data_IF_183843228410
#
_entry.id   IF_183843228410
#
_cell.length_a   1.000
_cell.length_b   1.000
_cell.length_c   1.000
_cell.angle_alpha   90.00
_cell.angle_beta   90.00
_cell.angle_gamma   90.00
#
_symmetry.space_group_name_H-M   'P 1'
#
loop_
_entity.id
_entity.type
_entity.pdbx_description
1 polymer ?
#
# COMPACT_ATOMS: atom_id res chain seq x y z
N UNK A 1 -7.03 -6.28 25.72
CA UNK A 1 -6.99 -5.72 24.33
C UNK A 1 -6.16 -4.98 23.73
N UNK A 2 -5.66 -5.29 22.58
CA UNK A 2 -4.07 -4.70 22.03
C UNK A 2 -5.08 -3.06 21.71
N UNK A 3 -4.02 -2.40 21.93
CA UNK A 3 -4.06 -1.37 21.39
C UNK A 3 -3.56 -0.76 19.79
N UNK A 4 -3.39 -1.91 19.36
CA UNK A 4 -3.47 -2.06 17.60
C UNK A 4 -4.31 -2.33 16.99
N UNK A 5 -5.64 -2.99 17.41
CA UNK A 5 -6.72 -3.29 16.98
C UNK A 5 -7.45 -1.81 16.66
N UNK A 6 -7.76 -1.00 17.84
CA UNK A 6 -8.04 0.18 17.52
C UNK A 6 -7.53 1.14 17.02
N UNK A 7 -5.88 0.72 16.59
CA UNK A 7 -5.23 1.98 15.49
C UNK A 7 -5.44 1.24 14.50
N UNK A 8 -5.50 0.18 13.97
CA UNK A 8 -5.71 -0.24 13.01
C UNK A 8 -6.81 0.55 12.20
N UNK A 9 -7.78 0.07 13.03
CA UNK A 9 -9.59 0.85 13.05
C UNK A 9 -9.55 2.22 12.70
N UNK A 10 -8.85 3.11 13.70
CA UNK A 10 -8.39 4.30 13.47
C UNK A 10 -7.91 5.05 11.83
N UNK A 11 -7.52 4.73 11.87
CA UNK A 11 -6.60 4.42 10.35
C UNK A 11 -7.05 4.43 8.82
N UNK A 12 -7.81 3.19 9.12
CA UNK A 12 -8.33 3.13 8.01
C UNK A 12 -9.69 4.28 7.88
N UNK A 13 -10.25 4.34 8.64
CA UNK A 13 -11.58 5.54 8.80
C UNK A 13 -10.51 6.63 8.05
N UNK A 14 -9.67 7.16 8.77
CA UNK A 14 -8.81 8.22 8.45
C UNK A 14 -8.61 8.46 7.03
N UNK A 15 -8.24 7.27 6.35
CA UNK A 15 -7.64 7.32 5.34
C UNK A 15 -8.75 7.49 4.09
N UNK A 16 -9.75 6.83 4.42
CA UNK A 16 -11.27 6.83 3.74
C UNK A 16 -11.52 7.90 3.69
N UNK A 17 -11.46 9.17 4.92
CA UNK A 17 -12.09 9.86 4.49
C UNK A 17 -10.77 11.31 4.05
N UNK A 18 -9.60 11.01 4.33
CA UNK A 18 -8.69 12.27 3.91
C UNK A 18 -8.73 11.76 2.07
N UNK A 19 -8.87 10.26 1.69
CA UNK A 19 -8.79 10.08 -0.06
C UNK A 19 -9.88 9.72 -0.67
N UNK A 20 -10.65 9.66 0.08
CA UNK A 20 -12.32 9.22 -0.84
C UNK A 20 -12.38 7.48 -0.76
N UNK A 21 -13.27 6.65 -1.00
CA UNK A 21 -14.18 5.60 -1.24
C UNK A 21 -12.93 5.08 -2.06
N UNK A 22 -12.96 5.67 -3.26
CA UNK A 22 -12.26 5.41 -4.47
C UNK A 22 -10.85 4.76 -4.21
N UNK A 23 -10.53 5.12 -3.36
CA UNK A 23 -8.66 4.83 -3.31
C UNK A 23 -8.80 3.85 -2.05
N UNK A 24 -9.69 2.97 -2.25
CA UNK A 24 -9.24 2.14 -0.46
C UNK A 24 -10.21 0.78 -1.17
N UNK A 25 -9.92 -0.41 -1.22
CA UNK A 25 -10.50 -1.67 -1.24
C UNK A 25 -10.37 -2.32 -0.07
N UNK A 26 -11.46 -2.66 0.35
CA UNK A 26 -12.32 -3.31 1.61
C UNK A 26 -12.75 -4.98 1.52
N UNK A 27 -13.11 -4.90 0.30
CA UNK A 27 -13.70 -6.17 -0.18
C UNK A 27 -12.93 -7.09 0.12
N UNK A 28 -13.23 -8.41 0.63
CA UNK A 28 -12.59 -9.90 0.50
C UNK A 28 -12.00 -9.99 -0.94
N UNK A 29 -12.80 -10.03 -2.04
CA UNK A 29 -12.59 -10.15 -3.06
C UNK A 29 -11.66 -9.34 -3.89
N UNK A 30 -11.55 -7.69 -3.52
CA UNK A 30 -10.87 -6.56 -4.33
C UNK A 30 -9.40 -6.52 -3.80
N UNK A 31 -9.15 -7.45 -1.98
CA UNK A 31 -8.07 -7.14 -1.67
C UNK A 31 -7.37 -8.32 -1.95
N UNK A 32 -8.27 -9.89 -1.79
CA UNK A 32 -6.76 -10.59 -2.40
C UNK A 32 -6.00 -11.10 -2.96
N UNK A 33 -6.19 -10.17 -4.46
CA UNK A 33 -4.52 -9.95 -5.18
C UNK A 33 -3.11 -9.41 -4.67
N UNK A 34 -3.45 -8.54 -3.56
CA UNK A 34 -2.65 -7.45 -2.70
C UNK A 34 -2.11 -9.16 -1.80
N UNK A 35 -2.34 -9.69 -1.07
CA UNK A 35 -2.39 -10.19 0.03
C UNK A 35 -0.97 -11.38 -0.24
N UNK A 36 -0.73 -11.65 -1.91
CA UNK A 36 0.23 -12.77 -1.93
C UNK A 36 1.29 -12.77 -2.65
N UNK A 37 2.43 -13.01 -2.77
CA UNK A 37 3.60 -12.92 -3.57
C UNK A 37 3.92 -13.71 -4.84
N UNK A 38 4.18 -13.08 -5.83
CA UNK A 38 4.60 -13.53 -6.78
C UNK A 38 4.92 -14.93 -6.98
N UNK A 39 5.47 -15.90 -6.45
CA UNK A 39 5.69 -16.79 -6.55
C UNK A 39 4.82 -17.85 -5.10
N UNK A 40 4.19 -17.40 -4.88
CA UNK A 40 2.75 -17.87 -3.78
C UNK A 40 3.97 -18.18 -2.21
N UNK A 41 4.69 -17.94 -1.96
CA UNK A 41 5.49 -18.14 -0.67
C UNK A 41 5.18 -17.64 0.61
N UNK A 42 4.38 -16.57 0.45
CA UNK A 42 4.34 -15.77 1.55
C UNK A 42 2.29 -15.06 1.51
N UNK A 43 1.63 -15.42 2.07
CA UNK A 43 0.22 -14.60 2.14
C UNK A 43 0.06 -14.10 3.43
N UNK A 44 -0.51 -13.21 3.45
CA UNK A 44 -0.97 -12.08 4.85
C UNK A 44 -2.35 -11.64 4.58
N UNK A 45 -3.00 -11.16 5.35
CA UNK A 45 -4.05 -10.28 5.54
C UNK A 45 -4.16 -8.52 6.03
N UNK A 46 -4.85 -7.78 5.66
CA UNK A 46 -4.67 -6.49 5.52
C UNK A 46 -7.05 -6.22 6.07
N UNK A 47 -6.83 -5.10 6.74
CA UNK A 47 -7.90 -4.61 6.43
C UNK A 47 -8.17 -3.34 5.24
N UNK A 48 -7.43 -3.31 4.85
CA UNK A 48 -7.15 -1.97 3.64
C UNK A 48 -6.36 -2.25 2.60
N UNK A 49 -6.21 -2.05 1.70
CA UNK A 49 -5.55 -1.87 0.53
C UNK A 49 -6.09 -0.50 0.26
N UNK A 50 -4.99 0.29 0.16
CA UNK A 50 -5.04 2.24 -0.39
C UNK A 50 -4.31 2.42 -1.82
N UNK A 51 -4.80 3.00 -2.69
CA UNK A 51 -4.28 3.07 -3.69
C UNK A 51 -4.12 5.00 -4.30
N UNK A 52 -2.94 5.38 -3.65
CA UNK A 52 -2.84 6.65 -3.45
C UNK A 52 -2.52 7.19 -5.32
N UNK A 53 -3.14 8.51 -5.66
CA UNK A 53 -2.97 8.61 -7.30
C UNK A 53 -1.59 9.68 -7.42
N UNK A 54 -1.09 10.27 -6.04
CA UNK A 54 0.00 11.10 -5.86
C UNK A 54 0.81 10.83 -4.96
N UNK A 55 1.59 11.70 -4.82
CA UNK A 55 2.79 11.81 -3.87
C UNK A 55 2.21 11.91 -2.80
N UNK A 56 1.51 13.59 -2.92
CA UNK A 56 0.78 13.99 -1.78
C UNK A 56 0.04 12.93 -0.79
N UNK A 57 -0.58 12.04 -1.40
CA UNK A 57 -1.85 11.16 -0.92
C UNK A 57 -1.14 10.12 -0.40
N UNK A 58 0.04 9.79 -1.21
CA UNK A 58 1.22 8.71 -0.17
C UNK A 58 1.54 9.30 1.19
N UNK A 59 1.84 10.74 0.75
CA UNK A 59 2.25 11.29 2.12
C UNK A 59 1.45 11.59 2.98
N UNK A 60 0.17 11.84 3.00
CA UNK A 60 -0.85 11.55 3.69
C UNK A 60 -1.41 10.61 4.78
N UNK A 61 -0.73 9.30 3.73
CA UNK A 61 -1.38 7.94 4.78
C UNK A 61 0.00 7.55 5.23
N UNK A 62 1.10 7.69 4.78
CA UNK A 62 2.36 7.66 6.06
C UNK A 62 1.90 8.23 7.03
N UNK A 63 1.18 9.94 6.88
CA UNK A 63 1.65 11.04 8.05
C UNK A 63 0.39 10.01 9.04
N UNK A 64 -0.81 9.78 8.75
CA UNK A 64 -1.61 9.12 9.57
C UNK A 64 -1.28 8.18 10.05
N UNK A 65 -0.68 6.85 9.34
CA UNK A 65 -0.15 5.55 9.66
C UNK A 65 1.17 5.71 10.92
N UNK A 66 2.20 6.88 10.80
CA UNK A 66 2.70 6.83 11.86
C UNK A 66 2.48 7.79 12.90
N UNK A 67 0.87 8.53 12.70
CA UNK A 67 0.57 9.34 13.91
C UNK A 67 0.03 7.96 14.95
N UNK A 68 -0.65 6.60 14.13
CA UNK A 68 -0.81 5.82 14.75
C UNK A 68 -0.22 4.85 15.35
N UNK A 69 1.06 4.64 14.71
CA UNK A 69 1.84 3.50 15.03
C UNK A 69 1.46 2.12 13.73
N UNK A 70 0.61 2.46 13.15
CA UNK A 70 0.10 1.56 12.38
C UNK A 70 1.40 1.48 10.94
N UNK A 71 2.17 0.02 10.50
CA UNK A 71 3.04 -0.68 9.73
C UNK A 71 2.18 -0.31 8.13
N UNK A 72 3.04 -0.16 7.30
CA UNK A 72 2.23 0.26 5.93
C UNK A 72 3.66 -0.53 5.14
N UNK A 73 2.95 -1.56 4.44
CA UNK A 73 3.48 -2.76 3.53
C UNK A 73 3.36 -2.03 2.09
N UNK A 74 4.54 -1.48 1.42
CA UNK A 74 4.28 -0.52 -0.12
C UNK A 74 4.51 -1.80 -1.01
N UNK A 75 3.36 -1.48 -1.66
CA UNK A 75 3.54 -2.54 -3.54
C UNK A 75 3.68 -1.84 -4.13
N UNK A 76 4.30 -2.56 -5.44
CA UNK A 76 4.26 -1.69 -6.63
C UNK A 76 3.92 -3.10 -7.46
N UNK A 77 4.38 -3.50 -8.14
CA UNK A 77 3.89 -4.39 -9.35
C UNK A 77 3.86 -5.75 -8.55
N UNK A 78 4.62 -5.94 -7.37
CA UNK A 78 4.13 -7.54 -6.41
C UNK A 78 4.90 -8.32 -7.39
N UNK A 79 6.35 -8.13 -8.09
CA UNK A 79 7.49 -9.43 -8.38
C UNK A 79 8.22 -9.85 -7.68
N UNK A 80 8.61 -9.21 -6.61
CA UNK A 80 9.51 -9.15 -5.17
C UNK A 80 9.53 -10.94 -4.87
N UNK A 81 10.63 -11.29 -4.75
CA UNK A 81 10.87 -12.98 -4.22
C UNK A 81 11.11 -12.86 -2.59
N UNK A 82 10.74 -11.63 -2.33
CA UNK A 82 11.20 -11.89 -0.64
C UNK A 82 10.72 -11.30 0.25
N UNK A 83 9.75 -11.18 -0.27
CA UNK A 83 7.82 -11.31 1.13
C UNK A 83 8.08 -9.83 1.08
N UNK A 84 8.48 -8.99 0.88
CA UNK A 84 8.64 -7.38 1.82
C UNK A 84 7.34 -6.96 1.16
N UNK A 85 6.92 -6.92 0.24
CA UNK A 85 5.63 -6.45 -0.45
C UNK A 85 4.15 -7.29 0.00
N UNK A 86 4.00 -8.11 0.68
CA UNK A 86 3.26 -9.08 1.80
C UNK A 86 3.09 -8.89 3.08
N UNK A 87 1.55 -8.30 3.40
CA UNK A 87 1.30 -8.14 4.78
C UNK A 87 1.66 -9.39 5.37
N UNK A 88 1.57 -9.03 6.74
CA UNK A 88 1.95 -10.21 7.74
C UNK A 88 0.47 -10.72 8.14
N UNK A 89 0.45 -12.23 8.39
CA UNK A 89 -0.86 -12.60 8.70
C UNK A 89 -1.79 -11.94 10.11
N UNK A 90 -1.54 -11.32 10.59
CA UNK A 90 -2.11 -10.53 11.45
C UNK A 90 -3.07 -9.82 11.08
N UNK A 91 -2.98 -9.11 9.99
CA UNK A 91 -3.95 -8.13 9.65
C UNK A 91 -3.84 -6.70 10.45
N UNK A 92 -2.39 -6.51 10.89
CA UNK A 92 -2.59 -5.23 11.20
C UNK A 92 -1.62 -4.29 10.70
N UNK A 93 -1.53 -4.50 9.29
CA UNK A 93 -0.94 -4.13 8.50
C UNK A 93 -1.57 -2.78 7.41
N UNK A 94 -1.42 -1.63 7.03
CA UNK A 94 -2.05 -1.43 5.60
C UNK A 94 -1.37 -1.33 4.82
N UNK A 95 -1.81 -1.88 3.35
CA UNK A 95 -1.33 -2.22 1.90
C UNK A 95 -1.31 -1.13 1.09
N UNK A 96 -0.25 -0.29 0.99
CA UNK A 96 -0.42 1.00 -0.01
C UNK A 96 0.08 0.32 -1.07
N UNK A 97 -0.76 0.16 -2.10
CA UNK A 97 -0.20 -0.07 -3.42
C UNK A 97 -0.36 0.77 -4.01
N UNK A 98 1.29 1.10 -5.00
CA UNK A 98 1.46 2.11 -5.98
C UNK A 98 1.02 2.24 -7.46
N UNK A 99 0.22 1.22 -7.91
CA UNK A 99 -0.16 0.90 -9.21
C UNK A 99 -0.56 2.26 -9.68
N UNK A 100 -1.21 3.12 -9.26
CA UNK A 100 -1.84 4.08 -9.83
C UNK A 100 -0.39 5.17 -9.95
N UNK A 101 0.52 5.12 -9.53
CA UNK A 101 1.59 6.18 -9.82
C UNK A 101 2.92 4.95 -10.74
N UNK A 102 2.42 5.14 -11.61
CA UNK A 102 2.25 4.46 -13.23
C UNK A 102 3.15 5.69 -14.06
N UNK A 103 3.65 6.65 -14.02
CA UNK A 103 3.97 7.46 -15.03
C UNK A 103 5.57 7.51 -15.38
N UNK A 104 5.97 7.67 -16.69
CA UNK A 104 7.61 7.89 -16.72
C UNK A 104 7.67 9.43 -16.77
N UNK A 105 8.37 9.70 -15.91
CA UNK A 105 8.74 10.92 -15.89
C UNK A 105 9.44 12.05 -16.69
N UNK A 106 10.42 11.02 -16.91
CA UNK A 106 11.15 11.38 -18.25
C UNK A 106 12.51 10.86 -18.78
N UNK A 107 12.52 10.54 -20.06
CA UNK A 107 13.39 9.38 -20.55
C UNK A 107 14.88 10.60 -21.26
N UNK A 108 16.33 9.96 -21.01
CA UNK A 108 16.87 11.10 -21.30
C UNK A 108 18.44 9.74 -21.85
N UNK A 109 17.89 9.61 -23.27
CA UNK A 109 18.39 8.75 -24.06
C UNK A 109 19.84 8.98 -24.44
N UNK A 110 20.60 10.00 -24.35
CA UNK A 110 21.83 10.55 -24.25
C UNK A 110 22.63 9.78 -23.05
N UNK A 111 21.89 9.66 -22.36
CA UNK A 111 22.61 9.29 -20.81
C UNK A 111 22.66 8.11 -20.45
N UNK A 112 21.31 7.34 -21.34
CA UNK A 112 20.77 5.95 -21.04
C UNK A 112 19.97 5.98 -19.93
N UNK A 113 19.22 7.23 -19.14
CA UNK A 113 18.49 6.91 -18.04
C UNK A 113 17.22 7.58 -18.22
N UNK A 114 16.33 7.08 -17.43
CA UNK A 114 14.63 7.32 -16.83
C UNK A 114 14.35 7.47 -15.64
N UNK A 115 13.27 8.56 -15.31
CA UNK A 115 12.97 8.64 -14.31
C UNK A 115 11.23 8.07 -14.37
N UNK A 116 11.39 7.28 -13.30
CA UNK A 116 9.70 6.52 -13.37
C UNK A 116 9.23 6.35 -11.92
N UNK A 117 7.94 6.57 -12.02
CA UNK A 117 7.17 6.32 -10.59
C UNK A 117 7.10 5.08 -10.25
N UNK A 118 6.96 4.66 -9.32
CA UNK A 118 6.88 3.17 -8.69
C UNK A 118 6.29 2.08 -8.56
N UNK A 119 4.96 2.64 -9.33
CA UNK A 119 3.89 1.68 -9.61
C UNK A 119 3.60 1.26 -10.30
#
# INVERSE_FOLDING_TARGET
>A
MSSHGTSIVAAVERIREALGPESCLQAPDAVAPFLEDHRRLYRGSTPLVVLPASTAQVAKVLRICNELRVGVVPQGGNTGYCGGATPSEVGDEIVLALRRLNRIRSVDAANFSLVAEAG
#
